data_IF_926462632758
#
_entry.id   IF_926462632758
#
_cell.length_a   1.000
_cell.length_b   1.000
_cell.length_c   1.000
_cell.angle_alpha   90.00
_cell.angle_beta   90.00
_cell.angle_gamma   90.00
#
_symmetry.space_group_name_H-M   'P 1'
#
loop_
_entity.id
_entity.type
_entity.pdbx_description
1 polymer ?
#
# COMPACT_ATOMS: atom_id res chain seq x y z
N UNK A 1 -25.51 -5.75 -17.55
CA UNK A 1 -26.41 -5.45 -16.34
C UNK A 1 -27.84 -5.11 -16.80
N UNK A 2 -28.84 -5.34 -16.12
CA UNK A 2 -29.90 -5.05 -16.09
C UNK A 2 -30.62 -3.40 -16.74
N UNK A 3 -29.78 -2.80 -16.57
CA UNK A 3 -29.71 -1.09 -17.04
C UNK A 3 -30.88 -0.43 -16.43
N UNK A 4 -30.83 -0.63 -15.30
CA UNK A 4 -32.23 -0.22 -13.89
C UNK A 4 -31.31 0.03 -12.65
N UNK A 5 -31.15 1.56 -12.68
CA UNK A 5 -30.49 2.75 -12.29
C UNK A 5 -28.91 2.45 -12.55
N UNK A 6 -28.35 3.69 -11.19
CA UNK A 6 -26.35 3.31 -11.54
C UNK A 6 -25.97 3.01 -9.64
N UNK A 7 -24.52 2.72 -9.82
CA UNK A 7 -23.83 2.30 -8.97
C UNK A 7 -22.85 3.45 -8.38
N UNK A 8 -22.06 3.69 -7.48
CA UNK A 8 -21.28 4.61 -7.34
C UNK A 8 -20.05 3.89 -6.92
N UNK A 9 -19.11 4.08 -8.06
CA UNK A 9 -17.98 3.73 -8.57
C UNK A 9 -17.05 5.03 -7.14
N UNK A 10 -16.22 4.97 -6.10
CA UNK A 10 -15.16 6.02 -5.36
C UNK A 10 -13.93 5.20 -5.44
N UNK A 11 -13.20 6.41 -5.00
CA UNK A 11 -11.88 6.65 -4.33
C UNK A 11 -11.49 6.85 -2.89
N UNK A 12 -10.74 6.41 -2.05
CA UNK A 12 -11.07 6.20 -0.60
C UNK A 12 -9.62 6.90 -0.28
N UNK A 13 -9.43 8.04 -0.17
CA UNK A 13 -7.71 8.36 0.80
C UNK A 13 -8.61 8.92 2.11
N UNK A 14 -7.72 8.23 2.85
CA UNK A 14 -7.36 8.18 4.46
C UNK A 14 -6.78 9.44 4.78
N UNK A 15 -6.46 10.81 4.92
CA UNK A 15 -5.60 11.38 6.16
C UNK A 15 -4.90 10.90 7.20
N UNK A 16 -3.94 10.45 6.63
CA UNK A 16 -3.28 9.17 7.67
C UNK A 16 -2.02 10.46 7.36
N UNK A 17 -0.80 10.04 8.57
CA UNK A 17 0.78 10.75 8.82
C UNK A 17 1.07 10.96 7.92
N UNK A 18 1.40 10.19 6.71
CA UNK A 18 1.74 9.59 5.97
C UNK A 18 1.07 11.00 4.59
N UNK A 19 -0.04 10.90 4.65
CA UNK A 19 -0.98 11.50 3.86
C UNK A 19 -0.77 12.89 3.70
N UNK A 20 -0.79 13.42 4.98
CA UNK A 20 -0.58 14.44 5.34
C UNK A 20 0.97 15.58 4.92
N UNK A 21 1.65 14.41 5.62
CA UNK A 21 3.12 14.65 5.33
C UNK A 21 3.68 15.42 3.64
N UNK A 22 3.30 14.03 2.92
CA UNK A 22 2.94 14.31 1.04
C UNK A 22 2.45 15.58 0.83
N UNK A 23 1.40 16.15 1.12
CA UNK A 23 0.91 17.26 0.85
C UNK A 23 1.72 18.29 1.18
N UNK A 24 1.97 18.54 2.82
CA UNK A 24 2.88 19.47 3.02
C UNK A 24 4.15 19.59 2.25
N UNK A 25 5.02 18.48 1.74
CA UNK A 25 5.79 18.56 1.04
C UNK A 25 5.50 18.87 -0.27
N UNK A 26 4.62 18.90 -0.93
CA UNK A 26 4.19 19.00 -2.37
C UNK A 26 4.63 18.18 -3.20
N UNK A 27 4.25 16.45 -2.73
CA UNK A 27 5.03 15.57 -2.86
C UNK A 27 3.67 14.41 -3.47
N UNK A 28 2.46 14.85 -3.69
CA UNK A 28 1.45 14.52 -3.75
C UNK A 28 0.92 13.64 -5.48
N UNK A 29 2.33 13.43 -6.22
CA UNK A 29 2.17 12.73 -7.09
C UNK A 29 2.72 10.79 -6.34
N UNK A 30 2.65 11.31 -5.38
CA UNK A 30 3.12 9.97 -4.70
C UNK A 30 1.75 9.46 -3.70
N UNK A 31 0.93 9.92 -3.76
CA UNK A 31 -0.02 9.66 -2.89
C UNK A 31 -0.78 8.28 -3.32
N UNK A 32 -0.70 8.39 -4.69
CA UNK A 32 -1.32 7.11 -5.43
C UNK A 32 -0.88 5.89 -4.70
N UNK A 33 0.41 6.05 -4.51
CA UNK A 33 1.20 4.59 -4.41
C UNK A 33 0.69 4.41 -2.50
N UNK A 34 0.39 5.24 -1.85
CA UNK A 34 -0.11 5.18 -0.64
C UNK A 34 -1.71 4.86 -0.82
N UNK A 35 -2.36 5.11 -1.19
CA UNK A 35 -3.82 4.47 -1.93
C UNK A 35 -3.89 2.72 -2.30
N UNK A 36 -3.07 2.91 -3.00
CA UNK A 36 -2.79 1.29 -3.37
C UNK A 36 -2.07 0.14 -2.31
N UNK A 37 -1.64 0.50 -1.48
CA UNK A 37 -1.21 -0.15 -0.13
C UNK A 37 -1.56 0.52 0.85
N UNK A 38 -3.15 0.95 0.82
CA UNK A 38 -3.49 2.01 2.23
C UNK A 38 -4.78 0.58 2.59
N UNK A 39 -5.03 -0.38 1.95
CA UNK A 39 -5.78 -1.43 2.09
C UNK A 39 -6.37 -1.17 3.59
N UNK A 40 -4.91 -1.61 4.59
CA UNK A 40 -4.87 -1.29 6.19
C UNK A 40 -6.10 -0.18 6.62
N UNK A 41 -5.75 0.95 6.10
CA UNK A 41 -6.18 2.33 6.51
C UNK A 41 -7.92 2.36 5.55
N UNK A 42 -8.44 0.64 5.19
CA UNK A 42 -9.43 1.04 4.00
C UNK A 42 -9.70 2.27 3.01
N UNK A 43 -8.26 2.74 2.58
CA UNK A 43 -8.02 3.47 0.89
C UNK A 43 -8.49 2.22 0.11
N UNK A 44 -9.00 3.01 -0.95
CA UNK A 44 -9.43 1.77 -2.23
C UNK A 44 -9.04 2.79 -3.16
N UNK A 45 -8.11 2.78 -4.32
CA UNK A 45 -8.11 3.31 -5.58
C UNK A 45 -9.67 3.24 -6.41
N UNK A 46 -9.89 3.66 -7.23
CA UNK A 46 -10.69 4.20 -7.87
C UNK A 46 -10.96 3.01 -9.14
N UNK A 47 -9.98 2.00 -9.25
CA UNK A 47 -9.84 1.34 -10.89
C UNK A 47 -9.76 0.21 -10.10
N UNK A 48 -9.90 -0.49 -8.20
CA UNK A 48 -10.27 -1.28 -7.22
C UNK A 48 -11.44 -1.13 -7.22
N UNK A 49 -12.49 -0.36 -7.24
CA UNK A 49 -13.72 -0.15 -6.60
C UNK A 49 -14.31 -0.31 -8.24
N UNK A 50 -14.04 -0.18 -9.16
CA UNK A 50 -14.65 -1.04 -10.45
C UNK A 50 -14.41 -2.44 -10.71
N UNK A 51 -13.41 -2.63 -10.48
CA UNK A 51 -12.75 -4.52 -10.92
C UNK A 51 -13.78 -5.18 -9.71
N UNK A 52 -13.64 -4.40 -8.15
CA UNK A 52 -14.52 -5.11 -6.96
C UNK A 52 -16.73 -4.97 -7.78
N UNK A 53 -16.69 -4.11 -8.55
CA UNK A 53 -18.05 -3.87 -8.98
C UNK A 53 -18.53 -4.97 -10.29
N UNK A 54 -17.06 -4.86 -11.33
CA UNK A 54 -17.13 -6.15 -12.50
C UNK A 54 -16.93 -7.75 -11.44
N UNK A 55 -16.40 -8.08 -10.86
CA UNK A 55 -16.56 -9.25 -10.29
C UNK A 55 -17.98 -9.51 -8.98
N UNK A 56 -18.41 -8.11 -8.60
CA UNK A 56 -19.26 -8.77 -7.94
C UNK A 56 -20.84 -8.77 -9.35
N UNK A 57 -20.55 -8.64 -10.65
CA UNK A 57 -21.80 -9.15 -11.35
C UNK A 57 -22.17 -7.58 -11.60
N UNK A 58 -22.14 -6.45 -10.36
CA UNK A 58 -22.96 -5.45 -10.53
C UNK A 58 -22.37 -4.70 -12.01
N UNK A 59 -21.44 -3.91 -12.44
CA UNK A 59 -21.02 -3.43 -13.38
C UNK A 59 -20.48 -4.37 -14.68
N UNK A 60 -21.18 -4.10 -16.23
CA UNK A 60 -20.20 -4.42 -17.10
C UNK A 60 -18.83 -4.02 -16.87
N UNK A 61 -17.59 -5.57 -17.65
CA UNK A 61 -16.21 -5.00 -18.09
C UNK A 61 -16.20 -4.13 -18.93
N UNK A 62 -17.08 -3.88 -19.92
CA UNK A 62 -17.13 -2.71 -20.75
C UNK A 62 -17.45 -1.25 -20.57
N UNK A 63 -18.30 -1.19 -19.44
CA UNK A 63 -18.97 -0.10 -19.34
C UNK A 63 -17.41 0.32 -18.01
N UNK A 64 -17.03 -0.23 -16.86
CA UNK A 64 -16.55 -0.63 -16.28
C UNK A 64 -14.66 0.28 -16.51
N UNK A 65 -14.08 -0.04 -17.38
CA UNK A 65 -13.17 -0.67 -18.44
C UNK A 65 -13.53 1.43 -19.42
N UNK A 66 -14.00 1.55 -19.80
CA UNK A 66 -14.30 2.92 -20.05
C UNK A 66 -14.16 3.83 -19.55
N UNK A 67 -14.37 3.70 -17.80
CA UNK A 67 -14.90 4.84 -16.75
C UNK A 67 -13.62 4.58 -16.00
N UNK A 68 -12.12 3.83 -16.11
CA UNK A 68 -11.62 3.13 -15.02
C UNK A 68 -10.73 4.83 -15.46
N UNK A 69 -9.75 4.78 -14.24
CA UNK A 69 -8.72 5.62 -13.88
C UNK A 69 -7.21 5.41 -15.02
N UNK A 70 -6.76 4.13 -14.63
CA UNK A 70 -5.71 3.46 -15.36
C UNK A 70 -6.44 2.02 -15.91
N UNK A 71 -7.32 2.10 -17.34
CA UNK A 71 -7.48 0.94 -18.19
C UNK A 71 -6.27 -0.76 -17.79
N UNK A 72 -5.49 -0.48 -18.34
CA UNK A 72 -4.33 -1.27 -17.46
C UNK A 72 -4.45 -1.64 -16.49
N UNK A 73 -4.22 -0.96 -15.08
CA UNK A 73 -4.25 -1.56 -13.74
C UNK A 73 -5.39 -2.28 -13.38
N UNK A 74 -6.79 -1.68 -14.39
CA UNK A 74 -8.04 -1.75 -14.04
C UNK A 74 -7.92 -3.87 -14.51
N UNK A 75 -7.62 -3.66 -15.96
CA UNK A 75 -7.82 -5.15 -16.17
C UNK A 75 -6.73 -6.25 -15.22
N UNK A 76 -5.78 -5.68 -15.39
CA UNK A 76 -5.04 -6.61 -14.07
C UNK A 76 -5.61 -7.02 -12.84
N UNK A 77 -6.46 -5.72 -12.06
CA UNK A 77 -7.37 -6.24 -11.21
C UNK A 77 -8.54 -7.31 -11.25
N UNK A 78 -8.97 -6.73 -12.61
CA UNK A 78 -10.17 -7.92 -12.60
C UNK A 78 -9.36 -9.44 -13.03
N UNK A 79 -8.27 -9.37 -13.72
CA UNK A 79 -7.91 -10.44 -13.92
C UNK A 79 -7.06 -11.68 -12.62
N UNK A 80 -6.60 -10.66 -12.00
CA UNK A 80 -6.40 -11.36 -10.66
C UNK A 80 -7.46 -11.86 -9.50
N UNK A 81 -8.84 -11.18 -9.61
CA UNK A 81 -9.98 -11.36 -9.11
C UNK A 81 -10.36 -13.09 -10.01
N UNK A 82 -10.41 -13.26 -10.54
CA UNK A 82 -10.65 -14.41 -11.80
C UNK A 82 -9.80 -15.40 -11.30
N UNK A 83 -8.45 -15.36 -10.89
CA UNK A 83 -7.57 -16.09 -11.07
C UNK A 83 -7.62 -16.86 -9.49
N UNK A 84 -8.01 -15.51 -8.83
CA UNK A 84 -8.20 -16.53 -7.11
C UNK A 84 -9.60 -17.34 -6.69
N UNK A 85 -10.00 -17.82 -8.06
CA UNK A 85 -11.51 -18.92 -7.81
C UNK A 85 -10.84 -19.90 -7.51
N UNK A 86 -11.05 -20.92 -6.36
CA UNK A 86 -10.76 -22.42 -6.51
C UNK A 86 -11.72 -23.44 -7.28
N UNK A 87 -11.83 -23.89 -8.12
CA UNK A 87 -12.27 -24.54 -9.24
C UNK A 87 -11.74 -25.12 -10.40
N UNK A 88 -10.61 -25.71 -10.72
CA UNK A 88 -10.63 -26.97 -11.51
C UNK A 88 -9.23 -27.45 -11.24
N UNK A 89 -9.15 -29.20 -10.89
CA UNK A 89 -8.45 -29.64 -10.66
C UNK A 89 -7.32 -30.28 -11.88
N UNK A 90 -5.69 -30.12 -11.37
CA UNK A 90 -4.54 -30.88 -11.91
C UNK A 90 -3.74 -30.39 -13.31
N UNK A 91 -2.47 -30.71 -12.90
CA UNK A 91 -1.80 -31.63 -11.76
C UNK A 91 -0.49 -30.87 -11.29
N UNK A 92 -0.13 -31.87 -10.22
CA UNK A 92 1.03 -31.27 -9.69
C UNK A 92 1.84 -31.51 -10.26
N UNK A 93 2.44 -30.72 -10.18
CA UNK A 93 3.69 -30.61 -10.95
C UNK A 93 4.79 -30.64 -10.04
N UNK A 94 5.18 -31.93 -9.53
CA UNK A 94 6.47 -32.57 -8.86
C UNK A 94 7.97 -31.28 -8.50
N UNK A 95 7.86 -31.12 -7.86
CA UNK A 95 9.26 -30.02 -8.05
C UNK A 95 10.80 -30.85 -7.99
N UNK A 96 11.51 -29.89 -8.81
CA UNK A 96 13.00 -30.44 -8.93
C UNK A 96 13.36 -30.00 -7.39
N UNK A 97 14.66 -30.48 -7.10
CA UNK A 97 15.68 -30.56 -5.72
C UNK A 97 15.62 -29.68 -5.39
N UNK A 98 16.02 -28.74 -4.06
CA UNK A 98 16.57 -28.21 -3.46
C UNK A 98 17.79 -28.46 -3.34
N UNK A 99 18.96 -27.27 -3.92
CA UNK A 99 20.19 -27.36 -3.44
C UNK A 99 20.68 -26.64 -2.28
N UNK A 100 21.55 -27.21 -1.51
CA UNK A 100 21.78 -26.27 -0.31
C UNK A 100 22.26 -25.34 -0.67
N UNK A 101 21.90 -24.19 0.76
CA UNK A 101 22.89 -23.10 0.65
C UNK A 101 24.47 -23.14 0.88
N UNK A 102 24.97 -22.60 1.03
CA UNK A 102 26.56 -22.81 1.50
C UNK A 102 26.84 -21.30 2.54
N UNK A 103 26.64 -22.00 3.81
CA UNK A 103 27.25 -21.17 4.80
C UNK A 103 28.75 -20.88 4.70
N UNK A 104 28.94 -19.48 4.82
CA UNK A 104 30.37 -19.24 4.93
C UNK A 104 30.61 -17.94 5.70
N UNK A 105 31.37 -17.96 6.63
CA UNK A 105 30.87 -17.08 7.90
C UNK A 105 31.77 -15.93 8.01
N UNK A 106 30.78 -15.36 9.34
CA UNK A 106 31.62 -13.87 10.03
C UNK A 106 32.39 -12.78 9.15
N UNK A 107 31.85 -11.67 8.73
CA UNK A 107 32.48 -11.01 8.50
C UNK A 107 31.72 -10.02 10.02
N UNK A 108 32.33 -9.44 10.63
CA UNK A 108 31.88 -9.04 11.94
C UNK A 108 31.02 -7.76 11.85
N UNK A 109 30.04 -7.24 12.98
CA UNK A 109 29.07 -5.76 12.68
C UNK A 109 30.46 -4.53 12.95
N UNK A 110 30.55 -3.90 11.90
CA UNK A 110 31.10 -2.73 12.09
C UNK A 110 29.64 -1.60 12.75
N UNK A 111 29.39 -1.74 14.02
CA UNK A 111 28.51 -0.55 14.58
C UNK A 111 28.77 0.88 14.07
N UNK A 112 27.56 1.43 13.89
CA UNK A 112 27.60 2.44 13.25
C UNK A 112 28.32 3.28 14.54
N UNK A 113 29.29 4.72 14.40
CA UNK A 113 29.31 5.40 15.78
C UNK A 113 28.50 5.96 15.97
N UNK A 114 28.46 6.23 16.89
CA UNK A 114 27.41 7.20 18.09
C UNK A 114 27.48 8.98 17.51
N UNK A 115 26.45 9.54 17.50
CA UNK A 115 27.02 11.03 17.31
C UNK A 115 27.73 11.27 18.34
N UNK A 116 28.85 11.95 18.64
CA UNK A 116 29.78 12.59 19.67
C UNK A 116 28.84 13.82 20.24
N UNK A 117 27.44 13.75 21.04
CA UNK A 117 27.68 15.20 21.60
C UNK A 117 28.73 16.13 22.39
N UNK A 118 28.92 17.46 22.12
CA UNK A 118 30.03 18.02 22.93
C UNK A 118 29.52 18.35 24.35
N UNK A 119 30.48 18.07 25.10
CA UNK A 119 30.35 18.72 26.30
C UNK A 119 29.27 19.93 26.75
N UNK A 120 28.52 20.04 27.17
CA UNK A 120 28.05 21.56 27.42
C UNK A 120 28.32 22.08 28.46
N UNK A 121 28.88 23.10 28.51
CA UNK A 121 29.84 23.98 29.37
C UNK A 121 29.03 24.61 30.13
N UNK A 122 28.25 24.26 31.49
CA UNK A 122 27.56 25.63 32.06
C UNK A 122 25.78 25.43 32.45
N UNK A 123 25.50 24.30 32.79
CA UNK A 123 24.20 24.31 33.06
C UNK A 123 24.13 25.29 34.46
N UNK A 124 24.11 26.49 35.02
CA UNK A 124 23.75 26.98 35.50
C UNK A 124 21.71 26.72 35.71
N UNK A 125 22.05 26.44 37.29
CA UNK A 125 20.88 25.79 38.22
C UNK A 125 19.84 26.97 37.65
N UNK A 126 18.64 27.32 37.51
CA UNK A 126 17.62 27.88 37.13
C UNK A 126 16.61 27.96 38.56
N UNK A 127 16.77 28.93 39.32
CA UNK A 127 15.91 28.49 40.53
C UNK A 127 14.26 29.10 40.13
N UNK A 128 13.35 27.81 40.78
CA UNK A 128 11.89 28.48 41.42
C UNK A 128 11.07 29.31 40.43
N UNK A 129 10.06 28.19 39.97
CA UNK A 129 8.64 28.88 39.72
C UNK A 129 8.33 28.74 41.31
N UNK A 130 7.64 29.83 42.06
CA UNK A 130 6.52 30.09 43.46
C UNK A 130 5.37 30.46 42.44
N UNK A 131 4.53 29.32 43.04
CA UNK A 131 2.98 29.28 43.03
C UNK A 131 2.86 30.38 44.37
N UNK A 132 2.06 31.78 43.54
CA UNK A 132 0.74 32.31 44.05
C UNK A 132 0.37 33.99 43.32
#
# INVERSE_FOLDING_TARGET
>A
KDGRGRVAAYETLVATGAVRNLIRENKTFQISSLIQTGSRAKMQSLDQSMAKLVDMGIVTHEDAKARAKDPGEFERLVNLSKSASPGTAAPVQTAPAVTPIQTTPAGEPQAPAAPQTPPVRGAQFRPGYQSK
#
